data_IF_240337508753
#
_entry.id   IF_240337508753
#
_cell.length_a   1.000
_cell.length_b   1.000
_cell.length_c   1.000
_cell.angle_alpha   90.00
_cell.angle_beta   90.00
_cell.angle_gamma   90.00
#
_symmetry.space_group_name_H-M   'P 1'
#
loop_
_entity.id
_entity.type
_entity.pdbx_description
1 polymer ?
#
# COMPACT_ATOMS: atom_id res chain seq x y z
N UNK A 1 -16.01 -3.98 -5.56
CA UNK A 1 -15.79 -4.38 -6.67
C UNK A 1 -16.95 -3.70 -7.43
N UNK A 2 -18.55 -3.40 -6.97
CA UNK A 2 -19.20 -2.95 -8.40
C UNK A 2 -19.01 -1.45 -8.37
N UNK A 3 -18.78 -0.74 -6.84
CA UNK A 3 -18.05 0.74 -7.36
C UNK A 3 -17.13 0.65 -7.90
N UNK A 4 -15.77 0.26 -8.03
CA UNK A 4 -14.46 -0.07 -8.79
C UNK A 4 -15.31 -0.33 -10.40
N UNK A 5 -16.25 -1.01 -10.36
CA UNK A 5 -16.75 -0.88 -12.02
C UNK A 5 -16.87 -0.51 -12.56
N UNK A 6 -18.18 0.48 -11.94
CA UNK A 6 -18.64 2.05 -12.32
C UNK A 6 -17.74 2.63 -12.39
N UNK A 7 -16.65 2.72 -11.83
CA UNK A 7 -15.77 3.79 -12.31
C UNK A 7 -14.54 3.86 -13.55
N UNK A 8 -14.85 2.36 -14.23
CA UNK A 8 -13.92 1.94 -15.05
C UNK A 8 -13.00 2.53 -15.24
N UNK A 9 -11.93 1.94 -14.23
CA UNK A 9 -10.88 2.04 -14.05
C UNK A 9 -9.79 1.72 -15.48
N UNK A 10 -8.73 2.80 -15.34
CA UNK A 10 -7.47 1.52 -16.26
C UNK A 10 -6.48 0.66 -15.52
N UNK A 11 -6.65 0.84 -14.33
CA UNK A 11 -6.10 -0.17 -13.59
C UNK A 11 -6.55 -0.65 -12.03
N UNK A 12 -6.26 -1.29 -11.57
CA UNK A 12 -6.72 -1.79 -10.15
C UNK A 12 -5.38 -1.79 -8.85
N UNK A 13 -5.62 -1.75 -7.92
CA UNK A 13 -4.33 -1.59 -6.95
C UNK A 13 -5.13 -2.14 -5.98
N UNK A 14 -4.93 -3.40 -5.34
CA UNK A 14 -5.49 -3.95 -4.31
C UNK A 14 -4.38 -3.38 -3.03
N UNK A 15 -4.45 -3.08 -1.91
CA UNK A 15 -3.53 -2.21 -1.08
C UNK A 15 -3.32 -3.19 0.32
N UNK A 16 -3.31 -4.96 0.01
CA UNK A 16 -3.03 -5.61 1.08
C UNK A 16 -4.21 -6.00 2.09
N UNK A 17 -4.04 -7.05 2.50
CA UNK A 17 -4.87 -7.84 3.51
C UNK A 17 -5.85 -8.44 2.47
N UNK A 18 -5.97 -8.95 1.30
CA UNK A 18 -6.54 -9.81 0.84
C UNK A 18 -7.18 -10.99 1.64
N UNK A 19 -6.42 -11.18 1.95
CA UNK A 19 -6.12 -12.65 2.47
C UNK A 19 -6.17 -12.79 4.24
N UNK A 20 -6.60 -13.09 4.63
CA UNK A 20 -6.65 -13.72 6.20
C UNK A 20 -5.85 -14.90 6.79
N UNK A 21 -4.40 -14.90 6.76
CA UNK A 21 -3.82 -16.16 7.22
C UNK A 21 -4.30 -17.33 6.18
N UNK A 22 -4.50 -17.67 5.08
CA UNK A 22 -4.74 -18.98 4.54
C UNK A 22 -3.76 -20.03 4.80
N UNK A 23 -4.37 -20.83 5.09
CA UNK A 23 -3.23 -22.34 5.05
C UNK A 23 -2.75 -23.17 3.70
N UNK A 24 -3.85 -23.24 2.62
CA UNK A 24 -3.97 -23.65 1.91
C UNK A 24 -3.85 -22.62 0.29
N UNK A 25 -2.74 -22.90 -0.30
CA UNK A 25 -2.77 -22.22 -1.84
C UNK A 25 -3.90 -22.09 -2.52
N UNK A 26 -5.16 -23.00 -2.79
CA UNK A 26 -6.23 -22.87 -3.25
C UNK A 26 -7.34 -21.95 -2.21
N UNK A 27 -7.01 -21.81 -1.25
CA UNK A 27 -7.96 -21.07 -0.27
C UNK A 27 -7.35 -19.07 -0.74
N UNK A 28 -6.20 -19.10 -0.40
CA UNK A 28 -5.45 -17.88 -1.00
C UNK A 28 -5.68 -17.42 -2.32
N UNK A 29 -5.48 -18.08 -3.65
CA UNK A 29 -5.50 -18.27 -4.46
C UNK A 29 -7.32 -17.87 -5.15
N UNK A 30 -8.09 -18.57 -4.26
CA UNK A 30 -9.42 -18.27 -4.81
C UNK A 30 -9.71 -17.04 -4.22
N UNK A 31 -9.50 -16.10 -3.23
CA UNK A 31 -9.44 -14.86 -2.99
C UNK A 31 -8.96 -13.79 -3.34
N UNK A 32 -7.86 -14.11 -3.88
CA UNK A 32 -7.16 -13.06 -5.20
C UNK A 32 -7.99 -13.49 -6.42
N UNK A 33 -8.12 -14.30 -7.04
CA UNK A 33 -8.45 -14.86 -8.17
C UNK A 33 -10.28 -14.62 -8.30
N UNK A 34 -10.89 -14.62 -7.33
CA UNK A 34 -12.11 -14.87 -7.29
C UNK A 34 -13.30 -12.97 -7.99
N UNK A 35 -12.59 -12.32 -7.27
CA UNK A 35 -13.07 -11.07 -8.04
C UNK A 35 -13.09 -11.07 -10.04
N UNK A 36 -11.77 -11.71 -10.10
CA UNK A 36 -11.66 -11.68 -11.27
C UNK A 36 -12.34 -12.59 -12.15
N UNK A 37 -12.81 -13.63 -11.63
CA UNK A 37 -13.60 -15.21 -12.06
C UNK A 37 -14.69 -14.02 -12.60
N UNK A 38 -16.16 -13.61 -11.01
CA UNK A 38 -17.13 -13.20 -10.78
C UNK A 38 -17.34 -12.24 -12.09
N UNK A 39 -16.30 -11.03 -12.36
CA UNK A 39 -16.27 -9.96 -12.86
C UNK A 39 -15.33 -9.88 -13.71
N UNK A 40 -15.51 -11.19 -15.32
CA UNK A 40 -14.87 -11.30 -16.43
C UNK A 40 -15.02 -10.13 -17.28
N UNK A 41 -16.04 -9.10 -17.19
CA UNK A 41 -16.02 -8.30 -18.29
C UNK A 41 -15.27 -7.10 -18.08
N UNK A 42 -14.59 -7.42 -16.37
CA UNK A 42 -13.82 -5.80 -16.16
C UNK A 42 -13.05 -6.53 -15.35
N UNK A 43 -12.21 -7.61 -15.02
CA UNK A 43 -11.23 -8.21 -14.43
C UNK A 43 -10.32 -8.59 -15.63
N UNK A 44 -10.74 -9.13 -16.64
CA UNK A 44 -10.07 -9.66 -17.77
C UNK A 44 -8.83 -8.38 -18.49
N UNK A 45 -9.27 -7.55 -18.47
CA UNK A 45 -9.28 -6.77 -19.28
C UNK A 45 -8.33 -5.39 -18.73
N UNK A 46 -8.28 -5.52 -17.47
CA UNK A 46 -7.46 -4.26 -16.57
C UNK A 46 -5.91 -4.74 -15.69
N UNK A 47 -5.02 -3.84 -16.01
CA UNK A 47 -3.88 -4.59 -14.98
C UNK A 47 -4.54 -4.78 -13.89
N UNK A 48 -4.10 -5.30 -12.73
CA UNK A 48 -4.14 -5.59 -11.41
C UNK A 48 -2.85 -5.88 -10.55
N UNK A 49 -2.59 -4.51 -10.15
CA UNK A 49 -1.43 -4.52 -8.85
C UNK A 49 -1.68 -4.46 -7.53
N UNK A 50 -1.01 -5.53 -6.67
CA UNK A 50 -1.41 -5.65 -5.67
C UNK A 50 0.75 -5.76 -4.42
N UNK A 51 -0.11 -4.67 -3.47
CA UNK A 51 0.90 -4.37 -1.98
C UNK A 51 0.37 -5.36 -1.38
N UNK A 52 1.17 -5.99 -0.58
CA UNK A 52 0.87 -7.62 0.23
C UNK A 52 0.64 -6.59 1.61
N UNK A 53 -0.04 -6.78 2.72
CA UNK A 53 -0.05 -6.78 3.92
C UNK A 53 0.14 -7.62 4.75
N UNK A 54 0.19 -7.22 5.62
CA UNK A 54 0.68 -8.25 7.07
C UNK A 54 -0.04 -9.50 6.92
N UNK A 55 -1.53 -9.54 6.78
CA UNK A 55 -1.86 -10.72 6.99
C UNK A 55 -1.49 -11.38 5.85
N UNK A 56 -1.85 -10.96 4.57
CA UNK A 56 -1.37 -11.64 3.14
C UNK A 56 0.32 -12.73 3.30
N UNK A 57 1.09 -12.23 4.17
CA UNK A 57 1.98 -12.60 4.49
C UNK A 57 2.22 -13.77 5.65
N UNK A 58 1.19 -14.07 6.90
CA UNK A 58 0.82 -14.98 7.68
C UNK A 58 0.04 -16.17 6.56
N UNK A 59 0.25 -17.56 7.62
CA UNK A 59 -0.35 -18.74 7.24
C UNK A 59 0.58 -19.28 6.42
N UNK A 60 0.41 -20.96 6.05
CA UNK A 60 1.53 -21.51 5.42
C UNK A 60 1.18 -21.67 3.78
N UNK A 61 0.11 -21.00 3.00
CA UNK A 61 0.31 -20.48 1.62
C UNK A 61 1.26 -19.39 1.65
N UNK A 62 1.77 -18.25 2.44
CA UNK A 62 2.42 -16.98 1.64
C UNK A 62 3.58 -17.83 1.05
N UNK A 63 4.01 -18.77 1.47
CA UNK A 63 5.18 -19.06 0.66
C UNK A 63 4.89 -19.48 -0.69
N UNK A 64 3.73 -18.94 -1.48
CA UNK A 64 3.35 -19.52 -2.45
C UNK A 64 3.09 -18.02 -3.13
N UNK A 65 2.92 -16.87 -2.63
CA UNK A 65 2.58 -15.61 -3.21
C UNK A 65 3.11 -15.37 -4.03
N UNK A 66 4.91 -15.74 -4.29
CA UNK A 66 5.60 -15.58 -4.80
C UNK A 66 4.93 -16.14 -6.81
N UNK A 67 4.45 -16.98 -6.69
CA UNK A 67 3.58 -17.64 -8.12
C UNK A 67 2.60 -16.68 -8.35
N UNK A 68 2.12 -15.91 -7.41
CA UNK A 68 0.41 -15.38 -7.52
C UNK A 68 0.78 -14.09 -8.18
N UNK A 69 1.86 -13.46 -7.18
CA UNK A 69 1.98 -11.84 -7.37
C UNK A 69 3.51 -11.51 -7.64
N UNK A 70 4.05 -11.95 -7.86
CA UNK A 70 5.12 -11.30 -8.32
C UNK A 70 5.38 -10.35 -9.44
N UNK A 71 5.67 -9.48 -9.46
CA UNK A 71 6.50 -8.28 -10.87
C UNK A 71 7.42 -8.93 -11.24
N UNK A 72 8.15 -9.58 -11.86
CA UNK A 72 9.13 -9.84 -12.66
C UNK A 72 9.18 -8.65 -13.14
N UNK A 73 10.13 -7.49 -12.70
CA UNK A 73 10.78 -6.73 -13.38
C UNK A 73 11.89 -7.00 -14.24
N UNK A 74 11.92 -6.55 -15.44
CA UNK A 74 13.00 -7.40 -15.95
C UNK A 74 14.37 -6.63 -16.30
N UNK A 75 14.36 -6.74 -14.66
CA UNK A 75 15.92 -6.18 -14.43
C UNK A 75 16.38 -7.93 -14.00
N UNK A 76 17.61 -8.06 -14.31
CA UNK A 76 18.21 -9.34 -14.18
C UNK A 76 18.91 -9.35 -13.37
N UNK A 77 18.87 -8.12 -12.21
CA UNK A 77 20.04 -8.41 -11.13
C UNK A 77 19.31 -8.71 -10.13
N UNK A 78 19.23 -10.15 -9.53
CA UNK A 78 18.64 -10.48 -8.45
C UNK A 78 19.50 -10.19 -7.37
N UNK A 79 18.85 -9.71 -6.23
CA UNK A 79 19.44 -9.21 -5.31
C UNK A 79 19.53 -10.47 -4.73
N UNK A 80 20.96 -10.18 -4.32
CA UNK A 80 21.43 -11.28 -3.91
C UNK A 80 20.79 -12.53 -2.82
N UNK A 81 20.43 -11.86 -1.94
CA UNK A 81 19.91 -12.18 -0.33
C UNK A 81 18.28 -11.98 -0.41
N UNK A 82 17.43 -11.41 -1.42
CA UNK A 82 16.25 -11.28 -0.92
C UNK A 82 15.20 -11.39 -2.52
N UNK A 83 13.99 -11.75 -2.19
CA UNK A 83 13.02 -11.56 -3.74
C UNK A 83 12.07 -10.23 -3.68
N UNK A 84 12.64 -9.36 -4.02
CA UNK A 84 11.54 -7.77 -4.20
C UNK A 84 10.65 -7.80 -5.06
N UNK A 85 10.32 -9.28 -5.84
CA UNK A 85 9.30 -9.16 -6.75
C UNK A 85 7.43 -8.75 -6.35
N UNK A 86 7.64 -8.42 -4.93
CA UNK A 86 6.77 -8.08 -4.12
C UNK A 86 6.50 -6.08 -4.36
N UNK A 87 7.21 -5.67 -4.53
CA UNK A 87 7.66 -4.51 -5.23
C UNK A 87 7.15 -3.96 -6.59
N UNK A 88 6.73 -2.49 -7.08
CA UNK A 88 6.54 -2.60 -8.48
C UNK A 88 6.84 -1.17 -8.37
N UNK A 89 7.37 -0.45 -9.79
CA UNK A 89 7.57 0.69 -10.07
C UNK A 89 6.76 0.50 -11.48
N UNK A 90 5.68 1.45 -12.21
CA UNK A 90 4.93 1.39 -12.80
C UNK A 90 4.61 2.74 -13.26
N UNK A 91 4.22 2.93 -14.78
CA UNK A 91 4.10 4.14 -14.78
C UNK A 91 2.71 3.97 -16.22
N UNK A 92 1.75 4.79 -15.81
CA UNK A 92 0.07 4.75 -16.75
C UNK A 92 0.32 6.46 -16.92
N UNK A 93 0.11 6.77 -18.40
CA UNK A 93 -0.09 8.14 -18.49
C UNK A 93 1.10 8.82 -17.76
N UNK A 94 0.17 10.26 -17.22
CA UNK A 94 1.26 10.91 -16.25
C UNK A 94 1.04 10.63 -14.98
N UNK A 95 0.85 9.52 -14.69
CA UNK A 95 0.93 8.75 -12.91
C UNK A 95 2.05 7.84 -12.99
N UNK A 96 3.23 8.21 -12.05
CA UNK A 96 4.06 7.02 -11.46
C UNK A 96 3.42 6.66 -10.61
N UNK A 97 3.80 5.33 -10.52
CA UNK A 97 3.16 4.70 -9.12
C UNK A 97 4.35 3.55 -8.33
N UNK A 98 4.45 3.58 -7.08
CA UNK A 98 5.50 2.54 -6.54
C UNK A 98 4.96 1.91 -5.59
N UNK A 99 4.59 0.60 -5.71
CA UNK A 99 4.11 -0.03 -4.52
C UNK A 99 5.40 -0.79 -3.70
N UNK A 100 5.60 -0.69 -2.36
CA UNK A 100 6.34 -1.01 -1.34
C UNK A 100 5.49 -1.89 -0.16
N UNK A 101 6.12 -3.18 -0.39
CA UNK A 101 5.44 -4.11 0.96
C UNK A 101 6.37 -3.77 2.15
N UNK A 102 5.40 -3.26 2.93
CA UNK A 102 5.55 -3.38 4.24
C UNK A 102 6.18 -4.74 5.30
N UNK A 103 5.79 -5.90 4.91
CA UNK A 103 5.94 -6.74 5.58
C UNK A 103 4.93 -7.15 6.45
N UNK A 104 5.46 -7.71 8.04
CA UNK A 104 4.71 -7.88 9.00
C UNK A 104 4.41 -6.75 10.15
N UNK A 105 3.52 -6.30 10.54
CA UNK A 105 3.37 -5.50 11.69
C UNK A 105 4.06 -5.65 13.27
N UNK A 106 4.84 -6.52 13.42
CA UNK A 106 5.64 -7.10 14.47
C UNK A 106 6.84 -7.08 14.36
N UNK A 107 7.88 -6.82 15.15
CA UNK A 107 9.19 -7.13 15.19
C UNK A 107 9.41 -8.45 15.07
N UNK A 108 10.56 -8.65 14.34
CA UNK A 108 11.42 -9.90 14.09
C UNK A 108 11.91 -10.40 15.44
N UNK A 109 11.92 -10.34 16.30
CA UNK A 109 11.93 -11.07 17.86
C UNK A 109 11.42 -11.03 18.06
N UNK A 110 9.87 -11.22 17.68
CA UNK A 110 8.68 -11.26 18.42
C UNK A 110 8.34 -12.76 18.52
N UNK A 111 8.27 -12.94 19.46
CA UNK A 111 8.20 -14.58 20.11
C UNK A 111 7.36 -15.77 19.08
N UNK A 112 6.23 -14.74 18.35
CA UNK A 112 4.86 -15.50 17.13
C UNK A 112 5.83 -16.44 16.46
N UNK A 113 7.15 -15.16 15.90
CA UNK A 113 7.73 -15.92 14.71
C UNK A 113 9.04 -16.46 15.10
N UNK A 114 9.70 -16.55 15.97
CA UNK A 114 10.52 -17.47 16.91
C UNK A 114 12.24 -17.12 15.96
N UNK A 115 12.08 -16.47 15.48
CA UNK A 115 13.05 -15.41 14.65
C UNK A 115 13.30 -15.79 13.12
N UNK A 116 12.05 -16.72 12.58
CA UNK A 116 11.97 -16.88 11.27
C UNK A 116 11.58 -15.74 10.33
N UNK A 117 11.29 -14.41 10.91
CA UNK A 117 11.38 -13.24 10.04
C UNK A 117 12.55 -12.77 9.95
N UNK A 118 12.88 -11.75 8.76
CA UNK A 118 13.80 -11.15 8.84
C UNK A 118 13.04 -9.54 8.12
N UNK A 119 12.31 -9.02 8.41
CA UNK A 119 11.37 -7.85 7.92
C UNK A 119 12.57 -6.65 7.88
N UNK A 120 13.19 -6.32 9.07
CA UNK A 120 13.81 -5.15 8.99
C UNK A 120 15.38 -5.02 7.76
N UNK A 121 16.41 -6.23 7.72
CA UNK A 121 16.85 -6.32 6.96
C UNK A 121 16.07 -6.65 5.40
N UNK A 122 15.07 -6.94 4.92
CA UNK A 122 13.80 -6.91 3.52
C UNK A 122 13.43 -5.53 3.76
N UNK A 123 13.39 -4.50 4.10
CA UNK A 123 12.83 -3.49 4.23
C UNK A 123 14.80 -2.28 3.70
N UNK A 124 15.07 -2.69 4.29
CA UNK A 124 16.30 -2.23 3.86
C UNK A 124 16.93 -2.13 2.14
N UNK A 125 16.97 -4.26 2.20
CA UNK A 125 16.58 -3.95 0.64
C UNK A 125 15.75 -3.07 -0.58
N UNK A 126 14.87 -2.89 0.34
CA UNK A 126 13.68 -2.43 -0.24
C UNK A 126 13.97 -1.15 -0.39
N UNK A 127 14.54 0.22 0.75
CA UNK A 127 15.20 1.11 0.21
C UNK A 127 15.95 1.42 -0.72
N UNK A 128 17.22 -0.01 -1.11
CA UNK A 128 18.03 0.26 -2.24
C UNK A 128 17.40 -0.13 -3.49
N UNK A 129 15.95 -0.88 -3.68
CA UNK A 129 15.37 -0.78 -5.16
C UNK A 129 14.69 0.28 -4.84
N UNK A 130 13.82 0.95 -3.96
CA UNK A 130 13.46 2.20 -4.20
C UNK A 130 14.08 3.15 -4.90
N UNK A 131 15.05 3.20 -4.31
CA UNK A 131 16.53 4.65 -5.00
C UNK A 131 16.63 4.33 -6.49
N UNK A 132 16.59 3.00 -6.58
CA UNK A 132 16.96 2.46 -7.87
C UNK A 132 15.36 3.02 -9.45
N UNK A 133 14.20 2.64 -8.88
CA UNK A 133 13.16 2.63 -8.97
C UNK A 133 12.77 3.98 -9.25
N UNK A 134 13.16 4.70 -8.38
CA UNK A 134 12.37 6.41 -8.67
C UNK A 134 13.78 7.43 -9.31
N UNK A 135 14.98 6.41 -10.28
CA UNK A 135 15.67 6.75 -10.70
C UNK A 135 15.29 6.27 -12.51
N UNK A 136 14.59 5.59 -12.61
CA UNK A 136 13.84 5.36 -13.97
C UNK A 136 13.07 6.26 -14.67
N UNK A 137 14.04 6.38 -15.98
CA UNK A 137 13.52 7.67 -16.50
C UNK A 137 12.09 7.49 -16.65
N UNK A 138 11.01 6.76 -16.61
CA UNK A 138 9.88 6.84 -16.86
C UNK A 138 8.83 6.91 -15.60
N UNK A 139 9.17 6.62 -14.42
CA UNK A 139 9.52 6.95 -13.01
C UNK A 139 9.83 8.68 -12.67
N UNK A 140 10.70 8.97 -13.00
CA UNK A 140 11.53 10.51 -12.64
C UNK A 140 10.82 10.86 -13.59
N UNK A 141 10.29 10.68 -14.80
CA UNK A 141 9.68 12.12 -15.88
C UNK A 141 8.39 12.30 -15.52
N UNK A 142 7.72 11.08 -14.69
CA UNK A 142 6.27 11.45 -14.31
C UNK A 142 5.67 12.63 -13.61
N UNK A 143 4.57 13.75 -14.24
CA UNK A 143 4.11 14.35 -13.63
C UNK A 143 3.72 14.54 -12.35
N UNK A 144 3.34 13.09 -11.96
CA UNK A 144 2.50 12.87 -10.65
C UNK A 144 3.23 11.30 -10.35
N UNK A 145 3.72 11.31 -9.09
CA UNK A 145 4.04 9.78 -8.35
C UNK A 145 2.97 9.97 -7.16
N UNK A 146 2.74 8.44 -7.02
CA UNK A 146 2.11 8.33 -5.99
C UNK A 146 2.67 6.91 -5.52
N UNK A 147 2.67 6.54 -4.22
CA UNK A 147 3.53 5.43 -3.63
C UNK A 147 1.97 4.71 -3.07
N UNK A 148 1.98 3.30 -2.60
CA UNK A 148 1.30 2.42 -2.06
C UNK A 148 2.28 1.51 -1.42
N UNK A 149 1.83 1.41 0.39
CA UNK A 149 2.06 0.17 1.08
C UNK A 149 0.69 0.10 1.17
N UNK A 150 0.84 -0.95 2.61
CA UNK A 150 -0.45 -1.72 3.25
C UNK A 150 0.07 -0.66 4.82
N UNK A 151 1.00 -0.58 5.54
CA UNK A 151 0.89 0.09 6.65
C UNK A 151 1.24 1.52 6.67
N UNK A 152 0.50 2.29 7.15
CA UNK A 152 1.07 3.90 7.24
C UNK A 152 2.60 4.14 7.63
N UNK A 153 2.71 5.17 6.80
CA UNK A 153 4.09 5.32 7.26
C UNK A 153 4.41 6.50 8.11
N UNK A 154 3.24 7.13 7.92
CA UNK A 154 2.77 8.46 9.07
C UNK A 154 1.74 7.70 10.15
N UNK A 155 1.90 8.12 11.37
CA UNK A 155 0.79 8.02 12.08
C UNK A 155 0.73 9.04 13.25
N UNK A 156 0.12 10.13 12.92
CA UNK A 156 -0.55 11.22 13.93
C UNK A 156 -0.20 10.98 15.66
N UNK A 157 -0.65 9.70 15.79
CA UNK A 157 -0.29 9.17 17.20
C UNK A 157 0.71 8.46 17.50
N UNK A 158 1.88 9.30 17.97
CA UNK A 158 3.06 8.25 17.63
C UNK A 158 3.55 7.80 19.07
N UNK A 159 2.87 8.16 20.02
CA UNK A 159 3.13 7.13 21.19
C UNK A 159 1.45 6.44 21.62
N UNK A 160 0.51 6.45 20.84
CA UNK A 160 -0.94 6.26 21.11
C UNK A 160 -0.99 7.32 21.86
N UNK A 161 -2.31 8.29 21.24
CA UNK A 161 -2.23 9.11 22.60
C UNK A 161 -2.00 8.78 24.28
N UNK A 162 -1.84 9.21 25.12
CA UNK A 162 -1.98 8.71 26.93
C UNK A 162 -3.04 8.87 27.62
N UNK A 163 -4.14 9.28 26.20
CA UNK A 163 -5.09 8.92 26.45
C UNK A 163 -6.28 7.68 25.90
N UNK A 164 -5.37 7.46 25.04
CA UNK A 164 -5.77 6.22 24.09
C UNK A 164 -5.08 5.08 25.29
N UNK A 165 -5.93 4.33 25.79
CA UNK A 165 -5.57 3.95 27.01
C UNK A 165 -5.63 2.24 26.44
N UNK A 166 -4.70 1.99 25.68
CA UNK A 166 -4.58 0.88 25.75
C UNK A 166 -4.22 -0.22 27.15
N UNK A 167 -5.09 -1.12 27.47
CA UNK A 167 -4.85 -1.99 28.67
C UNK A 167 -3.83 -1.78 29.07
N UNK A 168 -3.41 -1.67 30.34
CA UNK A 168 -1.90 -1.20 31.31
C UNK A 168 -1.08 -2.41 30.85
N UNK A 169 -1.77 -3.55 30.42
CA UNK A 169 -0.97 -4.66 30.10
C UNK A 169 -0.37 -4.49 28.59
N UNK A 170 -0.91 -4.32 28.03
CA UNK A 170 -0.66 -4.08 26.82
C UNK A 170 0.17 -3.05 26.24
N UNK A 171 0.31 -1.88 27.11
CA UNK A 171 0.51 -0.21 26.05
C UNK A 171 2.03 -0.29 25.81
N UNK A 172 3.02 -0.67 26.72
CA UNK A 172 4.25 -0.62 26.09
C UNK A 172 4.66 -1.69 24.76
N UNK A 173 4.18 -2.38 24.97
CA UNK A 173 4.79 -3.85 24.09
C UNK A 173 4.25 -3.46 22.61
N UNK A 174 3.25 -3.13 22.70
CA UNK A 174 1.87 -2.93 21.53
C UNK A 174 2.36 -1.91 20.97
N UNK A 175 2.63 -0.98 22.04
CA UNK A 175 3.40 0.91 21.02
C UNK A 175 4.84 0.51 20.56
N UNK A 176 5.55 -0.49 21.38
CA UNK A 176 6.92 -0.12 21.10
C UNK A 176 6.81 -0.86 20.25
N UNK A 177 6.45 -2.40 19.80
CA UNK A 177 6.30 -2.82 18.17
C UNK A 177 5.62 -2.51 17.02
N UNK A 178 4.50 -1.57 17.35
CA UNK A 178 4.29 -0.65 16.15
C UNK A 178 4.55 0.26 15.91
N UNK A 179 5.63 1.28 16.85
CA UNK A 179 6.42 2.40 16.61
C UNK A 179 7.61 2.05 16.04
N UNK A 180 7.90 0.73 16.09
CA UNK A 180 9.22 0.28 15.62
C UNK A 180 9.43 0.13 14.34
N UNK A 181 8.30 -0.71 13.79
CA UNK A 181 8.55 -0.99 12.04
C UNK A 181 7.92 0.02 11.45
N UNK A 182 6.97 0.45 11.76
CA UNK A 182 6.75 1.74 11.26
C UNK A 182 7.95 3.02 11.03
N UNK A 183 8.64 3.61 12.20
CA UNK A 183 9.44 4.01 11.81
C UNK A 183 10.50 4.03 10.94
N UNK A 184 10.99 2.51 10.83
CA UNK A 184 12.34 2.25 9.89
C UNK A 184 11.14 2.06 8.48
N UNK A 185 10.46 2.06 8.17
CA UNK A 185 9.93 2.11 6.81
C UNK A 185 9.83 3.67 6.52
N UNK A 186 9.51 4.56 7.42
CA UNK A 186 9.50 5.77 7.14
C UNK A 186 10.75 6.47 7.20
N UNK A 187 11.91 6.13 8.06
CA UNK A 187 12.86 6.78 8.03
C UNK A 187 13.70 6.26 6.89
N UNK A 188 13.64 5.18 6.21
CA UNK A 188 14.34 4.52 4.66
C UNK A 188 13.62 4.74 3.22
N UNK A 189 12.27 4.98 3.46
CA UNK A 189 11.38 5.34 2.24
C UNK A 189 10.71 6.43 1.92
N UNK A 190 10.77 7.98 3.27
CA UNK A 190 10.02 8.42 2.83
C UNK A 190 11.07 9.59 2.64
N UNK A 191 12.29 9.48 3.06
CA UNK A 191 13.32 10.84 1.67
C UNK A 191 13.26 10.82 0.99
N UNK A 192 13.51 9.46 0.14
CA UNK A 192 13.40 9.31 -0.86
C UNK A 192 12.43 9.61 -2.06
N UNK A 193 11.63 9.36 -1.46
CA UNK A 193 9.60 9.74 -1.47
C UNK A 193 9.69 11.33 -1.79
N UNK A 194 10.10 11.91 -0.90
CA UNK A 194 10.27 13.12 -0.99
C UNK A 194 10.92 13.98 -1.96
N UNK A 195 12.25 13.31 -2.12
CA UNK A 195 13.24 13.65 -3.33
C UNK A 195 12.68 13.94 -4.53
N UNK A 196 11.93 12.58 -4.72
CA UNK A 196 11.59 12.73 -5.79
C UNK A 196 9.81 13.02 -6.03
N UNK A 197 9.50 13.59 -5.45
CA UNK A 197 8.41 15.08 -5.51
C UNK A 197 7.26 13.78 -4.98
N UNK A 198 7.15 12.79 -4.71
CA UNK A 198 6.06 12.42 -4.12
C UNK A 198 4.37 13.11 -3.28
N UNK A 199 3.34 13.24 -4.75
CA UNK A 199 2.52 14.21 -3.76
C UNK A 199 1.78 13.37 -2.54
N UNK A 200 1.21 11.66 -2.88
CA UNK A 200 0.51 11.03 -1.81
C UNK A 200 0.86 9.69 -1.80
N UNK A 201 0.87 9.81 -0.43
CA UNK A 201 0.99 8.08 0.00
C UNK A 201 -0.10 7.24 -0.13
N UNK A 202 -0.50 6.23 -0.40
CA UNK A 202 -1.94 5.57 -0.53
C UNK A 202 -1.76 4.58 0.67
N UNK A 203 -2.53 4.09 2.06
CA UNK A 203 -2.44 3.00 2.68
C UNK A 203 -3.50 2.51 3.12
N UNK A 204 -3.37 1.20 4.11
CA UNK A 204 -4.51 1.03 4.88
C UNK A 204 -4.46 0.34 6.25
N UNK A 205 -4.62 -0.92 6.26
CA UNK A 205 -4.30 -1.98 7.91
C UNK A 205 -4.97 -1.15 9.15
N UNK A 206 -5.33 -0.08 9.16
CA UNK A 206 -5.73 0.51 10.26
C UNK A 206 -7.73 0.38 10.42
N UNK A 207 -8.07 0.11 8.81
CA UNK A 207 -9.56 -0.16 8.65
C UNK A 207 -10.38 0.45 9.19
N UNK A 208 -9.61 1.96 8.72
CA UNK A 208 -10.21 3.19 9.79
C UNK A 208 -9.73 4.45 8.47
N UNK A 209 -10.70 5.33 7.72
CA UNK A 209 -10.58 6.23 6.88
C UNK A 209 -9.68 7.29 7.57
N UNK A 210 -8.59 7.88 7.08
CA UNK A 210 -8.04 9.07 7.84
C UNK A 210 -7.12 9.59 6.74
N UNK A 211 -7.20 10.95 6.34
CA UNK A 211 -6.14 11.81 5.29
C UNK A 211 -5.32 12.39 6.35
N UNK A 212 -4.05 12.64 5.93
CA UNK A 212 -3.12 13.70 6.68
C UNK A 212 -2.54 14.55 5.80
N UNK A 213 -2.70 15.48 5.83
CA UNK A 213 -2.72 16.67 4.75
C UNK A 213 -1.01 16.65 4.89
N UNK A 214 -0.44 17.41 3.73
CA UNK A 214 0.72 17.67 3.72
C UNK A 214 1.39 18.63 4.33
N UNK A 215 2.24 19.00 5.34
CA UNK A 215 3.15 19.73 6.48
C UNK A 215 4.01 20.81 5.92
N UNK A 216 5.14 21.23 6.74
CA UNK A 216 6.18 21.98 6.96
C UNK A 216 6.86 20.43 6.68
N UNK A 217 7.20 19.63 7.30
CA UNK A 217 8.19 18.91 7.77
C UNK A 217 7.79 17.54 6.88
N UNK A 218 6.84 17.35 6.28
CA UNK A 218 6.20 16.07 5.68
C UNK A 218 5.23 16.78 4.28
N UNK A 219 6.18 16.54 3.15
CA UNK A 219 5.83 17.76 2.35
C UNK A 219 4.60 16.82 1.12
N UNK A 220 4.46 15.01 1.70
CA UNK A 220 3.72 14.80 0.89
C UNK A 220 2.32 14.21 1.89
N UNK A 221 1.04 13.95 1.10
CA UNK A 221 -0.19 13.73 1.83
C UNK A 221 -0.43 11.71 2.44
N UNK A 222 -0.64 11.80 2.87
CA UNK A 222 -1.42 10.20 3.46
C UNK A 222 -2.65 10.12 3.14
N UNK A 223 -3.25 9.00 2.66
CA UNK A 223 -4.46 8.48 2.80
C UNK A 223 -4.42 7.20 3.19
N UNK A 224 -5.27 7.00 4.31
CA UNK A 224 -5.63 5.81 5.06
C UNK A 224 -6.38 4.74 4.55
N UNK A 225 -6.85 4.30 3.84
CA UNK A 225 -7.82 3.58 3.59
C UNK A 225 -8.60 2.55 4.41
N UNK A 226 -10.31 3.08 4.37
CA UNK A 226 -10.90 1.82 5.36
C UNK A 226 -11.04 1.04 4.96
N UNK A 227 -10.90 -0.26 6.09
CA UNK A 227 -11.67 -1.60 5.34
C UNK A 227 -12.97 -1.57 6.33
N UNK A 228 -13.03 -3.21 5.86
CA UNK A 228 -14.28 -3.84 6.68
C UNK A 228 -14.91 -3.31 7.79
N UNK A 229 -16.41 -3.30 7.66
CA UNK A 229 -16.76 -3.47 9.31
C UNK A 229 -16.45 -4.19 10.06
N UNK A 230 -15.12 -4.65 10.42
CA UNK A 230 -14.65 -5.75 11.77
C UNK A 230 -15.29 -4.72 13.21
N UNK A 231 -16.39 -5.48 13.68
CA UNK A 231 -16.29 -5.50 14.26
C UNK A 231 -15.88 -7.09 15.36
N UNK A 232 -14.79 -6.76 15.59
CA UNK A 232 -14.23 -6.86 17.35
C UNK A 232 -15.27 -6.90 18.18
N UNK A 233 -16.61 -8.07 18.29
CA UNK A 233 -17.65 -8.27 19.03
C UNK A 233 -16.93 -9.45 20.17
N UNK A 234 -16.43 -8.65 21.35
CA UNK A 234 -16.47 -9.61 22.33
C UNK A 234 -17.57 -10.25 22.55
N UNK A 235 -18.33 -11.00 23.44
CA UNK A 235 -19.36 -11.89 23.22
C UNK A 235 -20.06 -10.52 24.54
N UNK A 236 -20.90 -9.75 24.09
CA UNK A 236 -21.47 -9.16 25.13
C UNK A 236 -21.14 -7.36 24.71
N UNK A 237 -20.53 -7.44 23.62
CA UNK A 237 -20.75 -5.57 23.23
C UNK A 237 -21.27 -5.42 22.17
N UNK A 238 -22.03 -4.95 22.20
CA UNK A 238 -22.69 -3.46 20.94
C UNK A 238 -21.43 -3.23 20.17
N UNK A 239 -21.41 -3.50 18.81
CA UNK A 239 -20.75 -3.02 17.80
C UNK A 239 -20.56 -1.52 17.94
N UNK A 240 -19.93 -0.91 17.82
CA UNK A 240 -19.29 0.48 18.08
C UNK A 240 -19.00 0.71 16.36
N UNK A 241 -20.33 1.17 16.36
CA UNK A 241 -20.20 2.56 14.92
C UNK A 241 -19.42 3.24 15.54
N UNK A 242 -17.99 3.17 14.88
CA UNK A 242 -17.12 4.07 14.41
C UNK A 242 -17.61 5.18 13.47
N UNK A 243 -17.69 6.76 13.08
CA UNK A 243 -17.94 6.98 12.00
C UNK A 243 -16.85 7.03 10.72
N UNK A 244 -15.52 6.72 11.03
CA UNK A 244 -14.85 7.00 10.25
C UNK A 244 -14.09 5.22 9.86
N UNK A 245 -14.78 4.34 10.38
CA UNK A 245 -14.68 2.73 9.93
C UNK A 245 -15.76 2.10 8.81
N UNK A 246 -15.43 2.55 7.33
CA UNK A 246 -16.07 2.27 6.78
C UNK A 246 -15.51 1.54 5.37
N UNK A 247 -15.63 0.43 4.39
CA UNK A 247 -14.71 0.55 3.20
C UNK A 247 -14.36 1.63 2.37
N UNK A 248 -13.18 1.61 1.61
CA UNK A 248 -13.09 2.95 1.01
C UNK A 248 -12.08 2.71 -0.85
N UNK A 249 -12.85 2.64 -2.22
CA UNK A 249 -12.50 3.10 -2.69
C UNK A 249 -11.91 4.65 -3.38
N UNK A 250 -10.23 4.44 -3.36
CA UNK A 250 -9.55 5.23 -3.86
C UNK A 250 -9.66 5.54 -5.12
N UNK A 251 -10.11 6.69 -6.07
CA UNK A 251 -9.84 7.18 -7.45
C UNK A 251 -9.02 7.71 -7.43
N UNK A 252 -7.84 7.53 -8.48
CA UNK A 252 -7.24 8.37 -8.92
C UNK A 252 -7.26 9.29 -10.45
N UNK A 253 -7.04 10.09 -11.04
CA UNK A 253 -7.77 10.46 -12.48
C UNK A 253 -6.37 12.02 -12.83
N UNK A 254 -5.75 11.87 -13.92
CA UNK A 254 -6.01 13.07 -13.84
C UNK A 254 -6.75 14.15 -15.05
N UNK A 255 -6.84 15.25 -14.38
CA UNK A 255 -7.82 15.97 -14.82
C UNK A 255 -6.97 17.71 -14.89
N UNK A 256 -7.25 18.27 -16.15
CA UNK A 256 -6.70 19.52 -16.15
C UNK A 256 -5.29 19.70 -15.85
N UNK A 257 -4.73 18.88 -16.12
CA UNK A 257 -3.12 18.84 -15.53
C UNK A 257 -2.84 18.73 -14.07
N UNK A 258 -3.73 18.41 -13.02
CA UNK A 258 -3.74 17.91 -11.87
C UNK A 258 -3.93 16.30 -11.64
N UNK A 259 -3.80 16.05 -10.83
CA UNK A 259 -3.64 14.58 -10.15
C UNK A 259 -5.29 14.95 -8.95
N UNK A 260 -6.31 14.26 -9.59
CA UNK A 260 -7.41 14.51 -8.70
C UNK A 260 -7.57 12.87 -7.98
N UNK A 261 -7.81 12.82 -6.50
CA UNK A 261 -8.08 11.70 -5.77
C UNK A 261 -8.96 12.05 -5.20
N UNK A 262 -10.38 10.68 -5.37
CA UNK A 262 -11.74 10.84 -4.91
C UNK A 262 -11.40 9.69 -3.77
N UNK A 263 -12.37 9.75 -2.69
CA UNK A 263 -12.72 8.65 -2.10
C UNK A 263 -13.87 8.59 -1.62
N UNK A 264 -14.04 7.60 -2.25
CA UNK A 264 -15.42 6.81 -1.45
C UNK A 264 -15.79 6.26 -1.13
N UNK A 265 -17.02 6.05 -0.31
CA UNK A 265 -17.31 5.41 1.07
C UNK A 265 -18.17 3.76 0.32
N UNK A 266 -18.42 3.16 0.51
CA UNK A 266 -18.93 1.97 0.10
C UNK A 266 -19.77 1.77 0.94
N UNK A 267 -20.12 1.85 1.72
CA UNK A 267 -21.18 2.10 2.88
C UNK A 267 -22.45 2.68 2.24
N UNK A 268 -22.27 3.90 2.02
CA UNK A 268 -23.10 4.93 1.63
C UNK A 268 -23.34 5.71 0.23
N UNK A 269 -21.92 4.61 -0.49
CA UNK A 269 -22.00 5.46 -2.11
C UNK A 269 -21.82 6.68 -2.18
N UNK A 270 -21.12 7.76 -1.53
CA UNK A 270 -21.28 9.07 -1.17
C UNK A 270 -20.07 9.26 -1.66
N UNK A 271 -19.39 10.35 -2.43
CA UNK A 271 -17.81 10.73 -1.95
C UNK A 271 -17.62 11.58 -0.66
N UNK A 272 -16.59 10.86 0.06
CA UNK A 272 -16.63 11.10 1.46
C UNK A 272 -15.57 12.17 1.28
N UNK A 273 -14.19 12.27 0.33
CA UNK A 273 -13.60 13.17 0.42
C UNK A 273 -13.22 13.42 -0.66
N UNK A 274 -12.10 14.69 -1.30
CA UNK A 274 -11.75 15.22 -3.26
C UNK A 274 -10.30 15.69 -3.01
N UNK A 275 -9.48 15.20 -3.50
CA UNK A 275 -8.28 16.02 -3.43
C UNK A 275 -7.86 16.43 -5.17
N UNK A 276 -6.96 17.56 -5.27
CA UNK A 276 -6.26 18.00 -5.91
C UNK A 276 -4.63 18.54 -6.02
N UNK A 277 -4.13 17.78 -6.60
CA UNK A 277 -2.45 18.06 -6.42
C UNK A 277 -1.77 18.84 -7.83
N UNK A 278 -0.65 19.37 -7.52
CA UNK A 278 -0.23 20.12 -8.83
C UNK A 278 1.06 18.79 -9.37
N UNK A 279 1.40 19.26 -10.58
CA UNK A 279 2.20 18.72 -11.31
C UNK A 279 3.88 18.45 -10.33
N UNK A 280 4.71 17.59 -9.70
CA UNK A 280 5.64 17.81 -9.54
C UNK A 280 6.88 18.59 -10.22
N UNK A 281 7.98 19.42 -9.43
CA UNK A 281 8.71 19.82 -10.51
C UNK A 281 9.70 18.39 -11.00
N UNK A 282 9.43 17.83 -12.28
CA UNK A 282 9.94 16.67 -12.95
C UNK A 282 11.95 17.45 -13.46
N UNK A 283 12.51 16.63 -13.16
CA UNK A 283 14.17 17.18 -14.30
C UNK A 283 13.34 16.49 -15.73
N UNK A 284 13.56 17.23 -16.60
CA UNK A 284 13.58 16.83 -18.00
C UNK A 284 14.82 15.59 -18.29
N UNK A 285 14.48 15.26 -18.35
CA UNK A 285 14.96 13.45 -19.29
C UNK A 285 14.54 13.08 -20.42
N UNK A 286 15.74 13.17 -20.86
CA UNK A 286 15.41 12.81 -22.47
C UNK A 286 15.05 11.50 -22.16
N UNK A 287 13.44 11.04 -22.86
CA UNK A 287 13.43 10.00 -23.28
C UNK A 287 14.51 8.57 -23.80
N UNK A 288 14.49 7.46 -23.51
CA UNK A 288 15.59 6.64 -24.22
C UNK A 288 14.80 6.26 -25.12
N UNK A 289 15.97 6.31 -26.27
CA UNK A 289 15.75 5.75 -27.61
C UNK A 289 14.91 4.77 -27.47
N UNK A 290 13.19 4.48 -28.25
CA UNK A 290 12.77 3.32 -28.00
C UNK A 290 13.56 2.11 -28.77
N UNK A 291 13.17 1.14 -28.10
CA UNK A 291 14.07 -0.49 -28.81
C UNK A 291 13.27 -0.45 -29.90
N UNK A 292 14.16 -0.72 -30.94
CA UNK A 292 13.88 -1.05 -32.03
C UNK A 292 13.25 -2.47 -32.17
N UNK A 293 11.78 -2.23 -33.24
CA UNK A 293 11.01 -3.42 -33.01
C UNK A 293 11.45 -4.78 -33.62
N UNK A 294 11.95 -5.96 -32.90
CA UNK A 294 12.23 -7.17 -33.30
C UNK A 294 11.51 -7.67 -33.47
#
# INVERSE_FOLDING_TARGET
IEKVAQLSPSCVIWNGDASNTEETIEAQMRIYLQPKIERKDYAARLPYLFCPGNHDERGMANRHLERIWMYRQQDERPSRDWDLGRNFAVRMGDIAMVGLDTGEDKLDADKRFAGLFNNEAYRVAQAEWLRDALQQPEIASAPFLVAFCHIPLYDPRPNLNPGDVLPEDAGDKYTADYAGWQRTCAQLWTPMLEQAGCQIIITAHQHRYRYDAPDETRPWAQIVGGGPIMGFVGEGEKRREAPDRFPTVIEGSVKDGRLQVVVHNCVTGLVQDSFSYAARKVKKVKPPPRPLPR
#
